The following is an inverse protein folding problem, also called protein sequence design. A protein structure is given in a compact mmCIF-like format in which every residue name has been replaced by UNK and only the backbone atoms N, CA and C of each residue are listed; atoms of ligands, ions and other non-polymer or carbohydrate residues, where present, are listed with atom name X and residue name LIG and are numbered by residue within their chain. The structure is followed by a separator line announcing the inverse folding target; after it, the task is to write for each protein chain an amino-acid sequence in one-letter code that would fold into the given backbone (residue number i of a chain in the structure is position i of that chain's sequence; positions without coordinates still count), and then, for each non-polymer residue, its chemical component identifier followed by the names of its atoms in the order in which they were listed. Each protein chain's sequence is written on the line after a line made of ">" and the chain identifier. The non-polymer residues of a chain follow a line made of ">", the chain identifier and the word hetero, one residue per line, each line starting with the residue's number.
data_IF_957928102241
#
_entry.id   IF_957928102241
#
_cell.length_a   1.000
_cell.length_b   1.000
_cell.length_c   1.000
_cell.angle_alpha   90.00
_cell.angle_beta   90.00
_cell.angle_gamma   90.00
#
_symmetry.space_group_name_H-M   'P 1'
#
loop_
_entity.id
_entity.type
_entity.pdbx_description
1 polymer ?
#
# COMPACT_ATOMS: atom_id res chain seq x y z
N UNK A 1 0.71 8.85 -47.10
CA UNK A 1 1.56 8.22 -45.61
C UNK A 1 1.71 9.15 -44.68
N UNK A 2 3.06 9.99 -44.86
CA UNK A 2 3.30 11.00 -43.76
C UNK A 2 2.48 11.61 -42.90
N UNK A 3 1.42 12.19 -43.37
CA UNK A 3 0.33 12.73 -42.37
C UNK A 3 -0.62 11.49 -41.78
N UNK A 4 -1.06 10.71 -42.21
CA UNK A 4 -1.40 9.42 -41.04
C UNK A 4 -0.46 8.91 -40.14
N UNK A 5 0.48 8.83 -40.44
CA UNK A 5 1.87 8.51 -39.18
C UNK A 5 1.71 9.86 -38.21
N UNK A 6 1.16 11.15 -38.65
CA UNK A 6 0.98 12.15 -37.49
C UNK A 6 0.20 12.24 -37.07
N UNK A 7 -1.06 11.72 -37.65
CA UNK A 7 -2.53 11.84 -37.10
C UNK A 7 -2.28 10.64 -35.85
N UNK A 8 -1.79 10.05 -36.11
CA UNK A 8 -2.01 8.12 -35.45
C UNK A 8 -1.00 8.59 -34.10
N UNK A 9 0.30 9.07 -34.30
CA UNK A 9 1.02 9.54 -32.99
C UNK A 9 0.28 10.66 -32.49
N UNK A 10 -0.64 11.60 -32.98
CA UNK A 10 -0.89 12.70 -31.91
C UNK A 10 -2.05 12.09 -31.59
N UNK A 11 -2.83 11.43 -31.70
CA UNK A 11 -4.12 10.21 -31.05
C UNK A 11 -3.16 9.49 -29.82
N UNK A 12 -2.07 8.97 -30.12
CA UNK A 12 -1.71 7.97 -29.37
C UNK A 12 -1.25 8.93 -27.85
N UNK A 13 -0.79 10.67 -27.90
CA UNK A 13 -0.17 11.11 -26.91
C UNK A 13 -1.94 11.45 -26.09
N UNK A 14 -3.20 11.41 -26.47
CA UNK A 14 -4.32 11.62 -26.08
C UNK A 14 -4.97 10.67 -24.69
N UNK A 15 -3.70 10.20 -24.50
CA UNK A 15 -4.41 8.87 -23.16
C UNK A 15 -4.61 9.41 -22.51
N UNK A 16 -5.32 9.83 -21.66
CA UNK A 16 -5.29 10.47 -19.86
C UNK A 16 -4.88 9.17 -19.24
N UNK A 17 -3.50 9.51 -18.52
CA UNK A 17 -3.17 8.89 -17.19
C UNK A 17 -4.47 9.22 -16.33
N UNK A 18 -5.19 7.91 -16.41
CA UNK A 18 -6.10 8.00 -15.38
C UNK A 18 -5.57 7.08 -14.07
N UNK A 19 -4.85 8.08 -13.23
CA UNK A 19 -4.00 7.82 -12.03
C UNK A 19 -5.41 7.35 -11.29
N UNK A 20 -6.06 6.79 -11.03
CA UNK A 20 -6.93 5.99 -10.05
C UNK A 20 -6.09 6.22 -8.90
N UNK A 21 -7.10 7.27 -8.34
CA UNK A 21 -6.78 7.58 -7.13
C UNK A 21 -6.10 6.43 -5.90
N UNK A 22 -5.49 6.26 -5.60
CA UNK A 22 -4.92 4.58 -5.08
C UNK A 22 -5.11 5.28 -3.66
N UNK A 23 -5.77 4.36 -2.44
CA UNK A 23 -5.84 4.40 -1.13
C UNK A 23 -5.16 4.92 -0.41
N UNK A 24 -4.71 6.16 0.54
CA UNK A 24 -3.51 6.93 0.76
C UNK A 24 -3.07 5.73 1.56
N UNK A 25 -1.23 6.02 1.31
CA UNK A 25 -0.49 4.84 2.81
C UNK A 25 -0.33 5.67 3.72
N UNK A 26 0.01 4.91 4.58
CA UNK A 26 -0.18 5.23 6.27
C UNK A 26 1.45 4.67 6.40
N UNK A 27 1.90 5.20 7.42
CA UNK A 27 3.11 4.83 8.04
C UNK A 27 2.77 4.42 9.76
N UNK A 28 3.73 3.14 9.99
CA UNK A 28 4.04 3.15 11.64
C UNK A 28 4.96 2.60 12.06
N UNK A 29 5.87 3.39 12.93
CA UNK A 29 6.92 3.15 12.88
C UNK A 29 7.46 2.88 14.72
N UNK A 30 8.06 1.91 15.22
CA UNK A 30 8.03 0.96 16.42
C UNK A 30 9.14 0.12 16.39
N UNK A 31 9.29 -0.69 17.39
CA UNK A 31 10.03 -2.00 17.47
C UNK A 31 9.17 -3.01 16.94
N UNK A 32 9.59 -4.06 15.84
CA UNK A 32 8.98 -5.56 15.77
C UNK A 32 8.64 -6.36 16.74
N UNK A 33 7.83 -6.84 17.67
CA UNK A 33 6.88 -7.46 18.14
C UNK A 33 6.66 -9.12 17.89
N UNK A 34 6.45 -9.06 16.98
CA UNK A 34 6.43 -10.25 16.36
C UNK A 34 6.36 -10.38 14.61
N UNK A 35 6.82 -11.91 14.37
CA UNK A 35 6.72 -11.98 12.83
C UNK A 35 7.04 -12.96 12.39
N UNK A 36 5.84 -13.33 11.48
CA UNK A 36 5.46 -14.21 10.51
C UNK A 36 5.28 -14.01 9.29
N UNK A 37 5.64 -14.82 8.41
CA UNK A 37 5.11 -14.95 6.92
C UNK A 37 4.24 -14.36 6.19
N UNK A 38 3.00 -13.80 6.89
CA UNK A 38 1.89 -13.45 6.35
C UNK A 38 1.88 -11.74 7.16
N UNK A 39 1.95 -11.62 8.13
CA UNK A 39 2.31 -10.84 8.88
C UNK A 39 3.08 -9.82 9.71
N UNK A 40 2.98 -8.61 10.35
CA UNK A 40 4.24 -8.10 11.10
C UNK A 40 3.39 -7.27 11.76
N UNK A 41 4.23 -7.22 12.93
CA UNK A 41 3.79 -6.60 14.29
C UNK A 41 4.39 -5.50 14.88
N UNK A 42 3.55 -4.51 14.84
CA UNK A 42 4.29 -3.30 15.20
C UNK A 42 4.30 -2.51 16.63
N UNK A 43 5.16 -2.08 17.34
CA UNK A 43 4.95 -1.68 18.81
C UNK A 43 4.57 0.10 18.44
N UNK A 44 3.39 0.78 18.54
CA UNK A 44 3.39 2.41 18.69
C UNK A 44 3.00 2.64 20.01
N UNK A 45 3.91 3.63 20.90
CA UNK A 45 3.04 3.73 22.23
C UNK A 45 2.53 3.02 23.08
N UNK A 46 1.54 2.61 22.78
CA UNK A 46 0.72 1.57 23.97
C UNK A 46 0.06 0.23 22.90
N UNK A 47 0.06 0.55 21.63
CA UNK A 47 -0.73 -0.24 21.00
C UNK A 47 0.05 -0.88 19.97
N UNK A 48 -0.65 -2.17 19.66
CA UNK A 48 0.46 -3.41 18.89
C UNK A 48 -0.57 -3.00 17.42
N UNK A 49 0.15 -3.08 16.15
CA UNK A 49 -0.30 -2.80 15.12
C UNK A 49 0.13 -4.05 14.56
N UNK A 50 -1.18 -4.54 14.04
CA UNK A 50 -1.08 -5.84 12.92
C UNK A 50 -0.63 -5.45 11.51
N UNK A 51 -0.04 -5.78 10.54
CA UNK A 51 0.14 -5.52 9.50
C UNK A 51 0.24 -6.47 8.62
N UNK A 52 -0.65 -6.89 7.38
CA UNK A 52 -0.60 -8.35 6.57
C UNK A 52 0.59 -7.63 5.96
N UNK A 53 1.34 -8.86 5.60
CA UNK A 53 2.29 -8.43 4.41
C UNK A 53 2.68 -9.74 3.74
N UNK A 54 3.20 -9.65 2.45
CA UNK A 54 2.75 -10.57 1.12
C UNK A 54 4.48 -10.84 0.44
N UNK A 55 4.39 -11.59 -0.83
CA UNK A 55 5.54 -11.94 -1.66
C UNK A 55 5.83 -10.54 -2.50
N UNK A 56 4.87 -9.34 -2.48
CA UNK A 56 5.24 -8.06 -3.19
C UNK A 56 5.22 -6.82 -2.24
N UNK A 57 5.15 -7.76 -0.63
CA UNK A 57 5.49 -6.38 0.26
C UNK A 57 7.75 -5.83 0.14
N UNK A 58 8.04 -4.79 -0.48
CA UNK A 58 8.89 -4.33 -0.57
C UNK A 58 9.58 -4.60 1.16
N UNK A 59 10.84 -5.45 0.90
CA UNK A 59 11.57 -5.61 2.46
C UNK A 59 12.97 -4.70 2.08
N UNK A 60 13.08 -3.74 2.90
CA UNK A 60 14.84 -2.97 2.46
C UNK A 60 15.37 -3.39 4.49
N UNK A 61 16.45 -4.09 4.43
CA UNK A 61 17.34 -4.66 5.33
C UNK A 61 16.89 -5.47 6.18
N UNK A 62 17.09 -6.20 7.02
CA UNK A 62 16.69 -7.27 7.50
C UNK A 62 15.72 -7.34 8.67
N UNK A 63 14.56 -7.79 9.10
CA UNK A 63 13.29 -7.95 9.77
C UNK A 63 13.88 -8.89 10.57
N UNK A 64 14.13 -8.24 12.05
CA UNK A 64 14.04 -9.21 13.88
C UNK A 64 13.42 -9.06 14.59
N UNK A 65 12.84 -9.79 14.96
CA UNK A 65 11.74 -9.05 16.74
C UNK A 65 12.94 -7.84 17.47
N UNK A 66 12.20 -6.85 17.76
CA UNK A 66 13.37 -6.13 18.82
C UNK A 66 13.72 -5.25 17.74
N UNK A 67 13.69 -5.46 16.42
CA UNK A 67 14.55 -4.16 15.80
C UNK A 67 13.00 -3.34 15.47
N UNK A 68 13.97 -1.98 15.32
CA UNK A 68 12.89 -0.63 15.10
C UNK A 68 12.17 -0.13 13.64
N UNK A 69 11.67 -0.39 12.80
CA UNK A 69 11.20 -0.38 11.88
C UNK A 69 10.07 0.67 11.26
N UNK A 70 10.14 1.05 10.10
CA UNK A 70 8.91 2.04 9.71
C UNK A 70 8.58 1.03 8.42
N UNK A 71 7.17 0.99 8.97
CA UNK A 71 6.15 -0.44 7.78
C UNK A 71 5.36 0.93 7.27
N UNK A 72 5.39 1.10 6.02
CA UNK A 72 4.58 1.56 4.83
C UNK A 72 2.90 0.69 4.51
N UNK A 73 1.46 0.57 4.76
CA UNK A 73 0.48 0.07 4.51
C UNK A 73 -0.35 1.19 3.76
N UNK A 74 -1.72 0.13 3.19
CA UNK A 74 -2.77 1.07 3.00
C UNK A 74 -3.45 0.09 3.85
N UNK A 75 -5.15 0.95 4.45
CA UNK A 75 -5.73 0.26 4.68
C UNK A 75 -6.66 0.03 3.62
N UNK A 76 -7.44 -1.37 3.83
CA UNK A 76 -8.71 -1.67 3.16
C UNK A 76 -9.61 -2.61 3.81
N UNK A 77 -10.72 -1.74 3.58
CA UNK A 77 -11.96 -2.28 4.23
C UNK A 77 -12.48 -3.96 3.87
N UNK A 78 -12.16 -5.11 4.74
CA UNK A 78 -12.59 -6.09 4.08
C UNK A 78 -14.29 -6.55 4.00
N UNK A 79 -15.09 -5.90 4.70
CA UNK A 79 -16.76 -5.96 4.89
C UNK A 79 -17.20 -4.48 5.15
N UNK A 80 -18.02 -4.00 4.19
CA UNK A 80 -18.84 -2.65 4.87
C UNK A 80 -20.31 -3.35 4.57
N UNK A 81 -21.08 -3.34 6.10
CA UNK A 81 -22.36 -3.33 6.09
C UNK A 81 -23.02 -2.58 6.86
N UNK A 82 -23.77 -1.53 6.10
CA UNK A 82 -24.80 -0.54 6.76
C UNK A 82 -25.82 -1.02 7.17
N UNK A 83 -25.41 -0.67 8.57
CA UNK A 83 -26.69 -0.94 9.92
C UNK A 83 -27.19 0.43 10.02
N UNK A 84 -28.60 0.27 9.83
CA UNK A 84 -29.17 1.24 9.03
C UNK A 84 -29.54 2.79 10.49
N UNK A 85 -29.78 3.68 10.11
CA UNK A 85 -29.84 5.21 10.66
C UNK A 85 -30.73 4.72 11.62
N UNK A 86 -31.06 4.84 12.68
CA UNK A 86 -32.19 4.98 13.14
C UNK A 86 -32.27 6.82 13.49
#
# INVERSE_FOLDING_TARGET
>A
MRRFLVIAVLILMAVPLVMAAAPKSYQVTGPILDLKDDMITVEKGKEKWEIARDKDTKVKGDLKVGSKVTVEYRMTATTIEVKEKK
#
